data_IF_725392008454
#
_entry.id   IF_725392008454
#
_cell.length_a   1.000
_cell.length_b   1.000
_cell.length_c   1.000
_cell.angle_alpha   90.00
_cell.angle_beta   90.00
_cell.angle_gamma   90.00
#
_symmetry.space_group_name_H-M   'P 1'
#
loop_
_entity.id
_entity.type
_entity.pdbx_description
1 polymer ?
#
# COMPACT_ATOMS: atom_id res chain seq x y z
N UNK A 1 -29.49 3.69 0.61
CA UNK A 1 -30.79 3.57 1.28
C UNK A 1 -30.30 2.82 2.61
N UNK A 2 -29.45 1.83 2.74
CA UNK A 2 -29.38 1.25 4.56
C UNK A 2 -28.65 2.34 4.85
N UNK A 3 -27.74 3.08 4.58
CA UNK A 3 -27.64 4.44 5.77
C UNK A 3 -28.55 5.43 5.78
N UNK A 4 -29.13 6.05 4.79
CA UNK A 4 -29.76 6.75 5.17
C UNK A 4 -31.72 6.47 5.89
N UNK A 5 -31.97 4.86 5.97
CA UNK A 5 -32.83 4.51 6.69
C UNK A 5 -32.10 4.49 8.56
N UNK A 6 -30.67 4.25 8.15
CA UNK A 6 -30.22 4.38 9.79
C UNK A 6 -29.58 5.81 9.83
N UNK A 7 -29.14 6.27 9.16
CA UNK A 7 -29.23 8.05 9.89
C UNK A 7 -30.75 8.38 10.45
N UNK A 8 -31.59 8.00 9.46
CA UNK A 8 -33.39 8.50 9.96
C UNK A 8 -33.77 8.11 11.32
N UNK A 9 -33.35 6.77 11.46
CA UNK A 9 -33.64 6.14 12.99
C UNK A 9 -32.68 6.58 14.16
N UNK A 10 -31.61 7.12 13.87
CA UNK A 10 -30.49 7.31 14.88
C UNK A 10 -30.56 8.74 15.07
N UNK A 11 -31.00 9.80 13.97
CA UNK A 11 -30.64 10.85 13.90
C UNK A 11 -28.64 11.42 13.89
N UNK A 12 -27.96 10.56 13.89
CA UNK A 12 -26.40 10.26 13.24
C UNK A 12 -26.19 10.58 12.27
N UNK A 13 -25.01 11.11 11.41
CA UNK A 13 -24.65 10.75 10.71
C UNK A 13 -23.95 9.45 10.67
N UNK A 14 -24.42 8.71 9.34
CA UNK A 14 -23.82 6.81 9.16
C UNK A 14 -22.53 7.30 8.74
N UNK A 15 -21.66 6.64 8.73
CA UNK A 15 -20.46 6.74 7.32
C UNK A 15 -20.44 4.96 6.91
N UNK A 16 -19.83 4.75 6.15
CA UNK A 16 -19.74 3.27 5.99
C UNK A 16 -17.90 3.09 5.99
N UNK A 17 -17.68 1.77 5.87
CA UNK A 17 -16.28 2.02 5.83
C UNK A 17 -15.08 1.75 4.74
N UNK A 18 -15.98 2.48 3.34
CA UNK A 18 -15.09 2.96 2.73
C UNK A 18 -14.97 4.52 2.68
N UNK A 19 -16.24 5.12 2.86
CA UNK A 19 -15.75 7.03 3.54
C UNK A 19 -14.74 6.60 5.07
N UNK A 20 -14.74 5.86 5.63
CA UNK A 20 -14.27 6.20 6.92
C UNK A 20 -12.53 6.03 6.44
N UNK A 21 -12.17 5.01 5.57
CA UNK A 21 -10.52 4.84 5.09
C UNK A 21 -10.28 6.01 4.31
N UNK A 22 -11.65 6.37 3.23
CA UNK A 22 -11.38 8.12 2.49
C UNK A 22 -10.85 8.80 3.52
N UNK A 23 -11.71 9.04 5.18
CA UNK A 23 -11.21 10.12 5.66
C UNK A 23 -9.89 9.92 6.42
N UNK A 24 -9.80 8.93 6.87
CA UNK A 24 -8.25 8.48 7.28
C UNK A 24 -7.14 8.60 6.32
N UNK A 25 -7.15 8.31 4.87
CA UNK A 25 -6.31 8.67 3.99
C UNK A 25 -6.40 10.30 4.09
N UNK A 26 -7.13 11.19 3.91
CA UNK A 26 -7.46 12.46 3.59
C UNK A 26 -6.44 13.31 4.54
N UNK A 27 -6.55 12.45 5.91
CA UNK A 27 -5.62 13.32 7.47
C UNK A 27 -4.22 13.34 7.34
N UNK A 28 -3.97 11.63 6.49
CA UNK A 28 -2.73 11.46 6.53
C UNK A 28 -2.13 12.07 5.41
N UNK A 29 -2.84 12.61 4.07
CA UNK A 29 -2.11 12.80 2.89
C UNK A 29 -1.31 13.99 3.03
N UNK A 30 0.09 14.31 2.57
CA UNK A 30 1.29 15.36 3.20
C UNK A 30 1.47 15.63 1.92
N UNK A 31 1.64 14.75 0.55
CA UNK A 31 1.86 15.14 -0.72
C UNK A 31 0.54 15.77 -1.89
N UNK A 32 1.18 16.25 -2.56
CA UNK A 32 -0.13 16.73 -3.66
C UNK A 32 -0.44 16.07 -4.50
N UNK A 33 0.58 14.87 -4.46
CA UNK A 33 -0.03 13.32 -5.32
C UNK A 33 -0.91 12.51 -4.55
N UNK A 34 -0.45 12.30 -3.64
CA UNK A 34 -1.47 11.18 -2.66
C UNK A 34 -2.88 12.35 -2.21
N UNK A 35 -3.49 13.78 -2.47
CA UNK A 35 -4.50 14.54 -2.11
C UNK A 35 -4.89 14.46 -3.16
N UNK A 36 -4.04 14.39 -4.09
CA UNK A 36 -4.98 13.91 -5.82
C UNK A 36 -5.36 13.13 -6.19
N UNK A 37 -4.77 11.49 -5.40
CA UNK A 37 -4.81 10.29 -5.66
C UNK A 37 -6.58 9.84 -4.98
N UNK A 38 -6.75 11.04 -3.66
CA UNK A 38 -7.74 10.72 -2.52
C UNK A 38 -9.02 11.43 -3.23
N UNK A 39 -8.53 12.62 -3.65
CA UNK A 39 -9.67 12.97 -4.39
C UNK A 39 -10.29 12.54 -5.63
N UNK A 40 -9.54 11.50 -6.43
CA UNK A 40 -9.24 10.78 -7.31
C UNK A 40 -10.75 9.82 -6.48
N UNK A 41 -10.18 8.77 -5.66
CA UNK A 41 -10.75 8.02 -4.67
C UNK A 41 -12.14 8.65 -4.75
N UNK A 42 -12.27 9.77 -3.60
CA UNK A 42 -13.59 10.46 -3.24
C UNK A 42 -14.48 10.60 -4.63
N UNK A 43 -14.39 10.73 -5.85
CA UNK A 43 -15.12 11.24 -6.72
C UNK A 43 -15.93 9.76 -7.46
N UNK A 44 -14.72 8.61 -7.32
CA UNK A 44 -15.17 7.10 -7.63
C UNK A 44 -16.27 6.90 -6.69
N UNK A 45 -15.69 7.02 -5.67
CA UNK A 45 -16.65 6.80 -4.12
C UNK A 45 -18.45 7.36 -4.51
N UNK A 46 -18.37 8.59 -4.98
CA UNK A 46 -19.59 9.27 -4.63
C UNK A 46 -20.49 8.92 -5.90
N UNK A 47 -19.75 8.54 -7.28
CA UNK A 47 -20.19 8.89 -8.71
C UNK A 47 -21.73 7.69 -8.43
N UNK A 48 -20.99 6.04 -8.10
CA UNK A 48 -22.45 5.48 -8.03
C UNK A 48 -23.40 6.18 -7.04
N UNK A 49 -23.48 6.63 -6.39
CA UNK A 49 -24.14 7.11 -4.96
C UNK A 49 -25.37 8.27 -5.68
N UNK A 50 -24.40 9.34 -6.64
CA UNK A 50 -25.12 10.25 -7.34
C UNK A 50 -26.55 10.08 -8.38
N UNK A 51 -25.81 8.51 -9.00
CA UNK A 51 -27.02 8.02 -9.25
C UNK A 51 -28.36 7.42 -9.15
N UNK A 52 -27.90 6.27 -7.25
CA UNK A 52 -28.79 5.92 -6.98
C UNK A 52 -29.74 6.98 -5.96
N UNK A 53 -29.20 8.09 -5.91
CA UNK A 53 -30.34 9.03 -5.28
C UNK A 53 -30.84 10.33 -6.47
N UNK A 54 -30.66 9.84 -7.47
CA UNK A 54 -31.66 10.26 -8.45
C UNK A 54 -32.55 8.82 -8.81
N UNK A 55 -32.43 7.08 -8.79
CA UNK A 55 -33.40 6.60 -8.76
C UNK A 55 -34.45 6.52 -7.51
N UNK A 56 -33.99 7.18 -6.71
CA UNK A 56 -34.73 7.22 -5.77
C UNK A 56 -35.97 8.50 -5.58
N UNK A 57 -35.48 9.83 -5.98
CA UNK A 57 -36.15 10.79 -6.00
C UNK A 57 -37.21 10.68 -7.46
N UNK A 58 -36.61 9.82 -8.44
CA UNK A 58 -37.61 9.70 -9.57
C UNK A 58 -38.77 8.93 -9.29
N UNK A 59 -38.60 7.92 -8.20
CA UNK A 59 -39.71 6.57 -7.75
C UNK A 59 -40.71 7.65 -6.88
N UNK A 60 -40.46 8.63 -6.47
CA UNK A 60 -41.99 9.47 -5.71
C UNK A 60 -42.59 10.61 -6.01
N UNK A 61 -42.02 10.99 -7.56
CA UNK A 61 -42.70 12.20 -8.54
C UNK A 61 -43.83 11.36 -9.12
N UNK A 62 -44.42 12.57 -8.80
CA UNK A 62 -46.12 11.38 -9.61
C UNK A 62 -45.81 11.72 -11.59
N UNK A 63 -46.56 11.23 -12.36
CA UNK A 63 -45.90 11.54 -13.43
C UNK A 63 -46.59 12.90 -14.05
N UNK A 64 -45.35 13.95 -14.69
CA UNK A 64 -45.95 14.91 -15.25
C UNK A 64 -45.39 15.90 -15.05
N UNK A 65 -43.93 15.71 -13.76
CA UNK A 65 -42.90 16.81 -13.47
C UNK A 65 -41.88 16.34 -13.62
N UNK A 66 -41.03 15.12 -14.38
CA UNK A 66 -40.08 14.97 -14.54
C UNK A 66 -39.23 16.15 -15.37
N UNK A 67 -38.09 16.00 -15.07
CA UNK A 67 -36.88 16.54 -15.52
C UNK A 67 -36.21 17.58 -14.71
N UNK A 68 -36.73 18.05 -13.44
CA UNK A 68 -35.65 19.32 -12.94
C UNK A 68 -34.61 18.04 -11.58
N UNK A 69 -35.04 16.92 -10.88
CA UNK A 69 -33.72 16.43 -10.31
C UNK A 69 -33.15 15.34 -11.01
N UNK A 70 -33.63 14.52 -11.95
CA UNK A 70 -32.71 14.21 -13.48
C UNK A 70 -31.80 15.44 -14.42
N UNK A 71 -32.27 16.24 -14.67
CA UNK A 71 -31.39 17.27 -14.99
C UNK A 71 -30.41 17.69 -13.89
N UNK A 72 -30.67 17.97 -12.84
CA UNK A 72 -29.41 18.37 -11.42
C UNK A 72 -28.52 17.56 -11.29
N UNK A 73 -28.97 15.59 -11.36
CA UNK A 73 -28.13 14.58 -11.23
C UNK A 73 -27.30 14.32 -12.59
N UNK A 74 -27.57 14.77 -13.65
CA UNK A 74 -26.96 14.81 -14.77
C UNK A 74 -25.85 16.01 -14.88
N UNK A 75 -25.89 17.15 -14.34
CA UNK A 75 -25.04 18.62 -13.99
C UNK A 75 -23.66 17.69 -13.25
N UNK A 76 -24.65 17.43 -12.23
CA UNK A 76 -23.39 16.76 -10.88
C UNK A 76 -22.76 15.60 -11.43
N UNK A 77 -23.10 14.67 -12.75
CA UNK A 77 -22.52 13.77 -13.06
C UNK A 77 -21.47 14.46 -14.29
N UNK A 78 -21.58 15.19 -14.55
CA UNK A 78 -20.45 15.84 -16.01
C UNK A 78 -19.84 16.52 -14.77
N UNK A 79 -19.65 17.56 -14.15
CA UNK A 79 -18.55 17.88 -13.28
C UNK A 79 -18.02 16.91 -12.58
N UNK A 80 -18.51 15.82 -11.58
CA UNK A 80 -18.14 14.88 -11.25
C UNK A 80 -16.54 14.39 -12.34
N UNK A 81 -17.15 14.05 -13.68
CA UNK A 81 -16.34 13.59 -14.89
C UNK A 81 -15.35 14.72 -15.20
N UNK A 82 -15.70 15.99 -15.06
CA UNK A 82 -14.64 16.73 -15.34
C UNK A 82 -13.79 17.17 -14.64
N UNK A 83 -14.08 16.78 -13.34
CA UNK A 83 -13.00 17.00 -11.82
C UNK A 83 -12.10 15.67 -12.02
N UNK A 84 -13.01 14.44 -12.53
CA UNK A 84 -11.75 13.12 -12.60
C UNK A 84 -10.80 13.12 -13.52
N UNK A 85 -11.18 13.78 -14.65
CA UNK A 85 -10.04 13.78 -16.29
C UNK A 85 -9.24 14.64 -16.06
N UNK A 86 -9.64 15.90 -14.88
CA UNK A 86 -8.49 16.88 -15.05
C UNK A 86 -7.73 16.35 -13.71
N UNK A 87 -7.81 15.76 -12.73
CA UNK A 87 -7.01 14.92 -11.81
C UNK A 87 -6.03 13.73 -12.24
N UNK A 88 -6.62 12.87 -13.49
CA UNK A 88 -5.97 12.39 -13.75
C UNK A 88 -5.27 12.74 -14.89
N UNK A 89 -5.44 13.69 -15.55
CA UNK A 89 -3.76 14.42 -16.63
C UNK A 89 -2.73 14.63 -15.22
N UNK A 90 -3.37 15.11 -14.14
CA UNK A 90 -2.08 15.82 -13.25
C UNK A 90 -1.22 14.72 -12.22
N UNK A 91 -2.10 13.03 -12.16
CA UNK A 91 -1.60 12.25 -11.81
C UNK A 91 -0.92 11.66 -12.97
N UNK A 92 -0.74 11.69 -14.32
CA UNK A 92 -0.40 10.79 -15.38
C UNK A 92 0.87 11.95 -15.44
N UNK A 93 0.65 13.47 -15.24
CA UNK A 93 1.94 13.95 -15.34
C UNK A 93 3.27 14.00 -14.32
N UNK A 94 2.72 13.60 -12.92
CA UNK A 94 3.15 13.33 -11.80
C UNK A 94 4.19 11.70 -12.12
N UNK A 95 3.07 10.86 -12.52
CA UNK A 95 3.59 9.76 -13.31
C UNK A 95 5.04 9.77 -14.14
N UNK A 96 4.52 10.80 -15.25
CA UNK A 96 5.92 10.75 -16.00
C UNK A 96 7.22 11.15 -15.61
N UNK A 97 6.90 12.72 -14.67
CA UNK A 97 8.62 12.86 -14.43
C UNK A 97 8.98 12.10 -13.22
N UNK A 98 8.43 11.31 -12.96
CA UNK A 98 8.49 9.67 -11.44
C UNK A 98 9.27 8.12 -12.61
N UNK A 99 8.84 8.23 -13.64
CA UNK A 99 9.75 7.77 -15.21
C UNK A 99 11.21 8.01 -15.27
N UNK A 100 11.31 9.41 -15.50
CA UNK A 100 12.39 10.19 -15.83
C UNK A 100 13.33 10.30 -14.26
N UNK A 101 12.85 10.14 -13.05
CA UNK A 101 13.44 10.40 -12.16
C UNK A 101 14.13 8.47 -11.49
N UNK A 102 12.72 7.30 -11.92
CA UNK A 102 13.81 6.08 -11.58
C UNK A 102 14.48 6.03 -13.16
N UNK A 103 14.63 6.25 -14.41
CA UNK A 103 15.95 5.89 -15.35
C UNK A 103 17.11 6.51 -14.82
N UNK A 104 16.94 7.82 -14.11
CA UNK A 104 18.34 8.45 -13.55
C UNK A 104 18.63 7.38 -12.59
N UNK A 105 17.67 7.18 -11.84
CA UNK A 105 18.31 6.32 -10.41
C UNK A 105 18.83 4.96 -10.98
N UNK A 106 18.52 4.29 -11.92
CA UNK A 106 19.04 3.00 -12.69
C UNK A 106 20.34 3.29 -13.31
N UNK A 107 20.30 4.64 -13.52
CA UNK A 107 22.15 4.98 -14.12
C UNK A 107 23.35 5.28 -12.71
N UNK A 108 22.34 5.06 -11.60
CA UNK A 108 23.19 5.04 -10.23
C UNK A 108 23.14 3.55 -9.88
N UNK A 109 23.29 2.45 -10.62
CA UNK A 109 22.53 1.15 -9.90
C UNK A 109 22.57 1.21 -8.87
N UNK A 110 21.87 1.57 -7.83
CA UNK A 110 21.71 1.52 -6.34
C UNK A 110 20.26 0.55 -6.60
N UNK A 111 20.77 -0.69 -5.53
CA UNK A 111 19.15 -1.54 -5.48
C UNK A 111 18.05 -0.63 -4.59
N UNK A 112 17.12 -1.65 -5.03
CA UNK A 112 15.56 -0.89 -4.06
C UNK A 112 15.41 -2.07 -3.51
N UNK A 113 14.68 -1.99 -2.74
CA UNK A 113 14.10 -2.65 -0.95
C UNK A 113 13.15 -2.27 -0.68
N UNK A 114 11.90 -2.50 -0.93
CA UNK A 114 10.22 -1.93 -0.53
C UNK A 114 10.07 -2.88 0.53
N UNK A 115 9.56 -2.33 1.40
CA UNK A 115 8.87 -2.54 2.60
C UNK A 115 7.24 -2.70 2.50
N UNK A 116 6.44 -3.90 2.28
CA UNK A 116 5.31 -4.07 2.03
C UNK A 116 4.78 -5.13 3.17
N UNK A 117 3.58 -4.81 2.88
CA UNK A 117 2.42 -5.84 4.10
C UNK A 117 1.11 -5.22 4.91
N UNK A 118 0.45 -5.66 5.26
CA UNK A 118 -0.68 -5.37 6.04
C UNK A 118 -0.26 -3.60 6.83
N UNK A 119 -1.83 -3.06 7.28
CA UNK A 119 -1.28 -1.88 8.10
C UNK A 119 -0.97 -2.62 9.74
N UNK A 120 0.02 -1.88 10.51
CA UNK A 120 0.81 -2.45 11.87
C UNK A 120 1.75 -3.58 12.06
N UNK A 121 1.74 -4.08 10.72
CA UNK A 121 2.63 -5.44 10.58
C UNK A 121 3.85 -4.78 10.68
N UNK A 122 4.29 -3.39 11.23
CA UNK A 122 6.01 -3.06 11.95
C UNK A 122 6.64 -2.28 10.90
N UNK A 123 6.20 -2.11 9.63
CA UNK A 123 7.16 -1.31 8.38
C UNK A 123 7.93 -0.53 8.46
N UNK A 124 7.18 0.71 8.90
CA UNK A 124 8.06 1.90 9.89
C UNK A 124 8.67 1.87 10.71
N UNK A 125 8.17 1.07 11.70
CA UNK A 125 9.35 0.46 13.02
C UNK A 125 10.43 -0.09 11.94
N UNK A 126 10.63 -0.84 11.32
CA UNK A 126 11.63 -1.73 11.32
C UNK A 126 12.40 -0.91 10.03
N UNK A 127 11.74 -0.07 8.72
CA UNK A 127 12.53 1.04 8.55
C UNK A 127 12.96 2.10 9.49
N UNK A 128 12.91 2.50 10.28
CA UNK A 128 13.15 3.59 11.32
C UNK A 128 14.55 2.84 11.91
N UNK A 129 14.27 1.23 12.05
CA UNK A 129 15.33 0.57 12.89
C UNK A 129 16.68 0.23 11.62
N UNK A 130 16.59 0.21 10.37
CA UNK A 130 17.44 0.06 9.01
C UNK A 130 18.08 1.47 9.36
N UNK A 131 17.72 2.14 8.98
CA UNK A 131 17.74 3.64 8.41
C UNK A 131 18.24 4.71 9.59
N UNK A 132 18.63 4.00 10.95
CA UNK A 132 18.56 4.89 11.77
C UNK A 132 17.53 6.60 12.04
N UNK A 133 16.53 6.33 11.68
CA UNK A 133 15.54 7.40 11.65
C UNK A 133 14.40 7.99 12.31
N UNK A 134 14.11 9.10 12.16
CA UNK A 134 12.50 9.40 13.64
C UNK A 134 11.29 9.58 12.91
N UNK A 135 11.12 8.62 11.87
CA UNK A 135 9.84 8.54 11.43
C UNK A 135 8.65 8.02 12.73
N UNK A 136 7.64 9.16 12.86
CA UNK A 136 6.99 8.88 13.83
C UNK A 136 5.99 7.71 13.52
N UNK A 137 6.32 6.74 14.16
CA UNK A 137 5.31 5.40 14.58
C UNK A 137 4.00 5.14 15.37
N UNK A 138 3.16 4.99 14.89
CA UNK A 138 2.01 4.55 15.81
C UNK A 138 0.90 3.43 15.28
N UNK A 139 0.36 3.20 16.08
CA UNK A 139 -0.44 1.76 16.17
C UNK A 139 -1.74 2.33 15.08
N UNK A 140 -1.71 3.53 14.59
CA UNK A 140 -3.36 4.21 13.97
C UNK A 140 -2.94 3.22 12.58
N UNK A 141 -3.91 3.02 11.93
CA UNK A 141 -4.21 2.48 10.49
C UNK A 141 -3.87 3.97 9.69
N UNK A 142 -2.87 3.26 8.51
CA UNK A 142 -1.71 4.09 7.51
C UNK A 142 -0.95 4.82 8.01
N UNK A 143 -0.25 4.83 8.37
CA UNK A 143 0.71 6.07 9.73
C UNK A 143 1.53 6.31 8.41
N UNK A 144 1.67 5.28 7.29
CA UNK A 144 2.34 6.02 5.89
C UNK A 144 1.35 5.77 4.55
N UNK A 145 1.29 7.17 4.33
CA UNK A 145 -0.01 7.05 3.07
C UNK A 145 0.90 7.22 1.77
N UNK A 146 2.60 8.23 1.84
CA UNK A 146 3.19 8.66 0.82
C UNK A 146 4.66 7.70 1.54
N UNK A 147 5.05 7.59 -0.43
CA UNK A 147 6.45 6.79 0.28
C UNK A 147 7.51 7.08 0.68
N UNK A 148 8.41 6.82 1.65
CA UNK A 148 9.58 7.23 2.28
C UNK A 148 10.64 6.59 1.69
N UNK A 149 11.93 7.22 0.91
CA UNK A 149 12.89 6.36 0.68
C UNK A 149 13.78 6.57 1.52
N UNK A 150 15.02 6.41 2.04
CA UNK A 150 16.46 6.22 2.39
C UNK A 150 17.41 5.08 1.89
N UNK A 151 18.80 5.91 2.22
CA UNK A 151 19.95 4.93 1.95
C UNK A 151 20.17 3.92 3.23
N UNK A 152 20.28 2.61 3.06
CA UNK A 152 20.60 2.40 3.97
C UNK A 152 21.97 1.47 3.55
N UNK A 153 23.05 0.82 4.61
CA UNK A 153 24.28 0.29 4.46
C UNK A 153 24.17 -0.93 4.22
N UNK A 154 24.18 -1.76 3.63
CA UNK A 154 24.23 -3.00 4.05
C UNK A 154 26.02 -4.04 4.05
N UNK A 155 26.01 -4.67 4.71
CA UNK A 155 27.40 -5.10 4.99
C UNK A 155 27.04 -6.94 4.59
N UNK A 156 27.22 -6.93 3.00
CA UNK A 156 27.42 -8.08 2.92
C UNK A 156 28.95 -8.96 2.31
N UNK A 157 29.27 -10.33 2.68
CA UNK A 157 30.82 -10.74 2.22
C UNK A 157 31.76 -9.46 2.23
N UNK A 158 32.04 -8.87 3.02
CA UNK A 158 32.95 -7.87 3.19
C UNK A 158 32.54 -6.80 2.62
N UNK A 159 31.54 -6.50 1.92
CA UNK A 159 31.42 -5.45 0.78
C UNK A 159 30.14 -4.52 1.55
N UNK A 160 30.70 -3.14 1.50
CA UNK A 160 29.42 -2.02 1.75
C UNK A 160 28.68 -1.91 0.42
N UNK A 161 28.09 -2.55 0.71
CA UNK A 161 26.84 -2.31 -0.44
C UNK A 161 25.23 -0.97 0.12
N UNK A 162 25.31 -0.35 -0.44
CA UNK A 162 24.04 1.21 -0.32
C UNK A 162 23.17 0.23 -1.17
N UNK A 163 22.26 0.69 -0.42
CA UNK A 163 20.84 -0.10 -1.21
C UNK A 163 19.58 0.98 -0.92
N UNK A 164 18.54 1.19 -1.68
CA UNK A 164 17.61 2.36 -1.49
C UNK A 164 16.30 1.66 -0.57
N UNK A 165 16.05 2.01 0.71
CA UNK A 165 15.13 1.36 1.47
C UNK A 165 13.90 2.40 1.26
N UNK A 166 12.79 1.92 0.90
CA UNK A 166 11.22 2.08 0.67
C UNK A 166 10.21 1.95 1.89
N UNK A 167 9.71 2.54 2.38
CA UNK A 167 8.49 2.53 3.30
C UNK A 167 7.28 3.04 2.19
N UNK A 168 6.44 2.03 2.62
CA UNK A 168 5.16 2.09 1.68
C UNK A 168 3.65 2.29 2.66
N UNK A 169 3.00 2.55 1.93
CA UNK A 169 1.33 2.47 2.41
C UNK A 169 0.72 0.94 3.11
N UNK A 170 0.64 1.00 4.35
CA UNK A 170 0.20 -0.35 4.37
C UNK A 170 -1.10 -1.16 3.75
N UNK A 171 -1.22 -2.01 3.32
CA UNK A 171 -2.31 -2.96 3.24
C UNK A 171 -2.99 -3.11 3.99
N UNK A 172 -4.58 -3.05 3.64
CA UNK A 172 -5.99 -3.90 4.28
C UNK A 172 -6.36 -4.44 3.73
N UNK A 173 -7.26 -5.77 4.21
CA UNK A 173 -8.27 -6.38 3.81
C UNK A 173 -9.24 -5.61 2.69
N UNK A 174 -10.03 -6.31 1.95
CA UNK A 174 -10.69 -6.22 0.80
C UNK A 174 -10.84 -4.53 0.82
N UNK A 175 -9.77 -4.10 0.32
CA UNK A 175 -9.79 -2.85 0.06
C UNK A 175 -10.57 -2.15 -1.36
N UNK A 176 -11.41 -1.51 -1.88
CA UNK A 176 -12.36 -1.51 -3.13
C UNK A 176 -11.22 -1.32 -4.32
N UNK A 177 -11.49 -2.05 -5.40
CA UNK A 177 -10.73 -2.01 -6.53
C UNK A 177 -10.45 -0.34 -6.99
N UNK A 178 -11.42 0.30 -7.04
CA UNK A 178 -11.48 1.84 -6.90
C UNK A 178 -10.19 2.77 -6.47
N UNK A 179 -10.11 2.17 -5.37
CA UNK A 179 -9.15 2.79 -4.15
C UNK A 179 -7.46 2.09 -5.02
N UNK A 180 -7.42 0.99 -4.91
CA UNK A 180 -6.17 0.33 -5.79
C UNK A 180 -6.06 0.78 -7.00
N UNK A 181 -6.92 1.22 -7.66
CA UNK A 181 -6.51 2.11 -9.09
C UNK A 181 -6.19 3.28 -8.59
N UNK A 182 -6.72 3.96 -7.72
CA UNK A 182 -6.07 5.66 -7.47
C UNK A 182 -4.69 5.42 -7.05
N UNK A 183 -4.34 4.59 -5.70
CA UNK A 183 -2.87 4.62 -5.68
C UNK A 183 -2.31 3.63 -6.10
N UNK A 184 -2.73 3.10 -7.64
CA UNK A 184 -1.87 1.96 -8.47
C UNK A 184 -0.57 2.77 -8.67
N UNK A 185 -0.59 4.33 -8.88
CA UNK A 185 1.22 4.40 -9.30
C UNK A 185 1.94 4.60 -8.37
N UNK A 186 1.23 4.89 -6.70
CA UNK A 186 2.33 4.90 -5.80
C UNK A 186 2.85 3.29 -5.84
N UNK A 187 1.92 2.48 -5.59
CA UNK A 187 2.29 1.21 -5.01
C UNK A 187 2.94 0.23 -6.46
N UNK A 188 3.01 0.99 -7.89
CA UNK A 188 3.60 0.26 -8.74
C UNK A 188 5.35 0.80 -8.67
N UNK A 189 4.78 2.05 -7.91
CA UNK A 189 6.85 2.82 -7.75
C UNK A 189 7.44 1.65 -6.88
N UNK A 190 6.53 1.47 -5.72
CA UNK A 190 6.90 0.97 -4.21
C UNK A 190 7.33 -0.90 -5.05
N UNK A 191 6.77 -1.64 -6.03
CA UNK A 191 7.15 -2.81 -6.44
C UNK A 191 7.37 -2.92 -7.62
N UNK A 192 8.33 -1.77 -8.38
CA UNK A 192 9.29 -1.76 -8.67
C UNK A 192 10.50 -2.43 -8.28
N UNK A 193 10.59 -2.50 -7.08
CA UNK A 193 11.81 -2.63 -6.47
C UNK A 193 12.64 -4.02 -7.10
N UNK A 194 13.60 -4.08 -6.55
CA UNK A 194 14.87 -5.70 -6.89
C UNK A 194 14.49 -6.25 -5.45
N UNK A 195 14.10 -5.99 -4.65
CA UNK A 195 13.83 -6.82 -3.66
C UNK A 195 12.21 -6.17 -2.74
N UNK A 196 11.29 -6.82 -2.60
CA UNK A 196 10.26 -6.70 -1.36
C UNK A 196 9.96 -7.09 -0.65
N UNK A 197 10.21 -6.85 0.64
CA UNK A 197 10.52 -7.25 1.90
C UNK A 197 8.36 -7.26 2.39
N UNK A 198 8.33 -8.88 2.45
CA UNK A 198 6.65 -8.90 3.06
C UNK A 198 6.62 -9.08 4.26
N UNK A 199 6.07 -8.14 5.09
CA UNK A 199 6.06 -7.99 6.47
C UNK A 199 4.44 -8.30 6.73
N UNK A 200 4.93 -10.05 7.81
CA UNK A 200 3.57 -10.38 8.53
C UNK A 200 4.02 -10.44 10.10
N UNK A 201 2.40 -9.63 10.45
CA UNK A 201 2.89 -9.93 12.03
C UNK A 201 2.46 -11.34 12.81
N UNK A 202 3.46 -11.43 13.36
CA UNK A 202 3.54 -12.71 13.84
C UNK A 202 2.65 -13.24 15.48
N UNK A 203 2.58 -11.75 15.76
CA UNK A 203 1.84 -11.78 17.31
C UNK A 203 0.36 -12.22 17.51
N UNK A 204 -0.49 -11.64 16.51
CA UNK A 204 -1.44 -12.45 16.10
C UNK A 204 -2.12 -13.31 16.03
N UNK A 205 -3.66 -13.38 16.00
CA UNK A 205 -4.14 -15.11 15.71
C UNK A 205 -3.87 -15.56 14.51
N UNK A 206 -3.83 -16.77 14.56
CA UNK A 206 -3.26 -17.48 13.17
C UNK A 206 -4.32 -17.31 12.22
N UNK A 207 -5.58 -17.27 12.01
CA UNK A 207 -6.94 -16.92 10.75
C UNK A 207 -6.56 -15.16 10.82
N UNK A 208 -6.32 -14.75 11.70
CA UNK A 208 -5.94 -12.63 10.84
C UNK A 208 -4.98 -13.04 10.49
N UNK A 209 -3.75 -13.71 10.76
CA UNK A 209 -2.48 -13.84 9.84
C UNK A 209 -2.82 -14.35 8.67
N UNK A 210 -3.59 -15.91 8.28
CA UNK A 210 -3.93 -16.34 7.27
C UNK A 210 -4.40 -15.18 6.14
N UNK A 211 -5.67 -14.33 6.50
CA UNK A 211 -6.43 -13.64 6.27
C UNK A 211 -5.54 -12.03 5.63
N UNK A 212 -4.44 -11.55 6.43
CA UNK A 212 -3.84 -10.32 6.23
C UNK A 212 -2.89 -10.94 5.13
N UNK A 213 -2.45 -12.05 5.19
CA UNK A 213 -1.58 -13.01 4.09
C UNK A 213 -1.80 -12.83 2.63
N UNK A 214 -3.28 -13.46 2.82
CA UNK A 214 -3.54 -13.80 1.64
C UNK A 214 -4.28 -12.61 0.75
N UNK A 215 -4.73 -11.48 1.97
CA UNK A 215 -5.00 -10.24 0.70
C UNK A 215 -3.80 -9.65 0.81
N UNK A 216 -2.80 -9.60 1.16
CA UNK A 216 -1.39 -8.84 0.53
C UNK A 216 -1.39 -9.53 -0.52
N UNK A 217 -1.12 -11.08 -0.61
CA UNK A 217 -0.45 -11.17 -2.17
C UNK A 217 -1.76 -10.96 -3.03
N UNK A 218 -3.18 -11.07 -2.35
CA UNK A 218 -4.14 -11.12 -3.62
C UNK A 218 -3.82 -9.29 -4.09
N UNK A 219 -3.49 -8.51 -3.72
CA UNK A 219 -2.59 -6.90 -3.92
C UNK A 219 -1.70 -6.99 -4.79
N UNK A 220 -0.38 -7.47 -4.11
CA UNK A 220 0.89 -7.97 -4.74
C UNK A 220 0.42 -9.01 -6.41
N UNK A 221 -0.82 -10.09 -6.57
CA UNK A 221 -0.80 -10.53 -7.61
C UNK A 221 -1.60 -9.29 -8.56
N UNK A 222 -2.28 -8.44 -7.86
CA UNK A 222 -3.46 -7.81 -9.04
C UNK A 222 -2.34 -6.48 -9.99
N UNK A 223 -1.36 -6.59 -8.82
CA UNK A 223 -0.01 -5.34 -9.56
C UNK A 223 1.55 -6.03 -9.98
N UNK A 224 0.96 -7.19 -10.20
CA UNK A 224 1.83 -8.41 -11.43
C UNK A 224 3.26 -8.46 -10.73
N UNK A 225 3.38 -8.31 -9.24
CA UNK A 225 4.69 -8.57 -8.90
C UNK A 225 5.12 -10.25 -8.89
N UNK A 226 6.08 -10.19 -9.17
CA UNK A 226 6.91 -11.38 -9.19
C UNK A 226 7.54 -12.21 -8.04
N UNK A 227 7.02 -13.14 -7.58
CA UNK A 227 6.92 -13.63 -6.04
C UNK A 227 8.76 -14.52 -5.67
N UNK A 228 9.39 -14.76 -7.17
CA UNK A 228 10.76 -14.43 -6.68
C UNK A 228 11.32 -13.49 -6.35
N UNK A 229 10.94 -12.08 -6.27
CA UNK A 229 11.18 -10.74 -5.88
C UNK A 229 10.51 -10.75 -4.09
N UNK A 230 10.05 -11.53 -3.67
CA UNK A 230 9.30 -11.01 -2.55
C UNK A 230 9.98 -12.36 -1.45
N UNK A 231 10.35 -11.69 -0.36
CA UNK A 231 10.72 -12.58 1.08
C UNK A 231 9.52 -12.32 2.49
N UNK A 232 9.34 -13.40 2.56
CA UNK A 232 8.50 -12.91 3.80
C UNK A 232 8.92 -13.25 4.98
N UNK A 233 8.78 -12.10 5.66
CA UNK A 233 9.13 -11.69 7.20
C UNK A 233 8.06 -11.38 7.76
N UNK A 234 8.15 -12.66 9.03
CA UNK A 234 7.72 -12.48 10.02
C UNK A 234 8.40 -11.35 11.51
N UNK A 235 7.28 -10.98 11.38
CA UNK A 235 7.44 -9.75 12.73
C UNK A 235 7.15 -9.71 14.02
N UNK A 236 7.28 -8.81 14.85
CA UNK A 236 7.25 -8.29 16.07
C UNK A 236 7.36 -9.97 17.40
N UNK A 237 8.39 -10.60 16.32
CA UNK A 237 9.02 -12.12 17.29
C UNK A 237 9.47 -11.19 18.40
N UNK A 238 8.51 -11.04 19.09
CA UNK A 238 9.32 -10.85 20.94
C UNK A 238 9.55 -12.08 22.19
N UNK A 239 10.61 -11.97 22.81
CA UNK A 239 11.00 -12.96 23.91
C UNK A 239 9.82 -14.11 24.06
N UNK A 240 8.42 -13.80 24.09
CA UNK A 240 7.46 -14.64 24.97
C UNK A 240 6.93 -15.42 23.87
N UNK A 241 7.24 -14.96 22.33
CA UNK A 241 6.49 -15.86 21.33
C UNK A 241 7.20 -17.26 21.62
N UNK A 242 6.56 -18.26 21.73
CA UNK A 242 7.00 -20.15 21.55
C UNK A 242 7.69 -20.13 20.34
N UNK A 243 8.75 -21.08 20.25
CA UNK A 243 8.86 -21.42 18.40
C UNK A 243 7.62 -22.34 18.11
N UNK A 244 7.06 -22.88 18.78
CA UNK A 244 5.69 -23.37 18.46
C UNK A 244 4.73 -22.94 17.06
N UNK A 245 4.83 -21.52 17.56
CA UNK A 245 3.64 -20.79 17.25
C UNK A 245 4.46 -20.06 15.82
N UNK A 246 5.71 -19.98 15.59
CA UNK A 246 6.12 -19.82 14.61
C UNK A 246 5.67 -21.07 13.54
N UNK A 247 6.42 -22.53 14.16
CA UNK A 247 5.72 -23.47 13.47
C UNK A 247 4.36 -23.55 12.66
N UNK A 248 3.36 -23.49 13.49
CA UNK A 248 1.82 -23.48 13.22
C UNK A 248 2.03 -22.69 11.95
N UNK A 249 2.60 -20.97 11.93
CA UNK A 249 2.21 -19.82 10.84
C UNK A 249 3.15 -20.97 9.74
N UNK A 250 4.24 -21.00 9.74
CA UNK A 250 5.14 -21.76 8.58
C UNK A 250 3.88 -22.90 7.98
N UNK A 251 3.24 -23.97 8.78
CA UNK A 251 2.13 -25.08 8.00
C UNK A 251 1.41 -24.58 7.46
N UNK A 252 0.32 -23.54 8.23
CA UNK A 252 -0.82 -23.01 7.89
C UNK A 252 -0.58 -22.02 6.90
N UNK A 253 0.62 -21.07 6.20
CA UNK A 253 1.02 -20.58 5.66
C UNK A 253 1.98 -20.54 4.51
N UNK A 254 2.02 -22.47 4.48
CA UNK A 254 3.10 -23.40 3.67
C UNK A 254 4.51 -22.24 3.55
N UNK A 255 5.05 -21.91 4.57
CA UNK A 255 6.12 -21.42 4.44
C UNK A 255 7.16 -21.84 4.55
N UNK A 256 8.14 -21.84 3.83
CA UNK A 256 9.68 -22.76 4.43
C UNK A 256 10.96 -21.71 5.15
N UNK A 257 10.89 -22.18 6.07
CA UNK A 257 12.13 -21.44 6.70
C UNK A 257 12.06 -19.86 6.56
N UNK A 258 10.97 -19.21 6.96
CA UNK A 258 10.50 -18.01 6.99
C UNK A 258 11.59 -16.95 7.66
N UNK A 259 11.98 -15.89 7.29
CA UNK A 259 12.82 -14.73 8.26
C UNK A 259 12.11 -14.40 9.57
N UNK A 260 12.63 -14.89 10.51
CA UNK A 260 11.65 -14.20 11.83
C UNK A 260 12.71 -12.86 12.63
N UNK A 261 12.18 -11.88 12.58
CA UNK A 261 12.68 -10.70 13.21
C UNK A 261 11.39 -10.19 14.51
N UNK A 262 12.54 -9.22 15.05
CA UNK A 262 11.75 -8.63 16.30
C UNK A 262 12.39 -7.08 15.85
N UNK A 263 11.71 -6.03 15.69
CA UNK A 263 12.42 -4.59 15.65
C UNK A 263 12.69 -4.30 16.88
N UNK A 264 11.77 -4.51 17.86
CA UNK A 264 12.18 -3.74 19.43
C UNK A 264 13.20 -4.70 20.23
N UNK A 265 13.32 -5.71 19.70
CA UNK A 265 14.19 -6.77 20.66
C UNK A 265 15.58 -6.92 20.06
N UNK A 266 15.49 -6.33 18.53
CA UNK A 266 16.64 -6.60 17.51
C UNK A 266 17.05 -7.90 17.10
N UNK A 267 16.00 -8.86 17.20
CA UNK A 267 16.44 -10.27 17.21
C UNK A 267 16.11 -10.67 15.40
N UNK A 268 16.89 -11.35 14.78
CA UNK A 268 16.95 -11.24 13.21
C UNK A 268 17.45 -10.04 12.51
N UNK A 269 17.57 -9.01 12.98
CA UNK A 269 17.99 -7.85 12.22
C UNK A 269 19.49 -7.97 11.44
N UNK A 270 20.57 -8.59 11.90
CA UNK A 270 21.37 -8.96 10.86
C UNK A 270 21.53 -10.00 10.29
N UNK A 271 20.63 -11.18 10.75
CA UNK A 271 20.90 -12.10 9.66
C UNK A 271 19.73 -11.52 8.56
N UNK A 272 18.78 -10.68 8.63
CA UNK A 272 18.13 -9.95 7.46
C UNK A 272 18.70 -8.94 7.17
N UNK A 273 19.66 -8.39 7.13
CA UNK A 273 20.88 -7.24 6.49
C UNK A 273 21.49 -8.45 5.72
N UNK A 274 22.13 -9.24 6.07
CA UNK A 274 23.01 -10.09 5.49
C UNK A 274 22.12 -10.89 4.03
N UNK A 275 20.84 -11.50 4.41
CA UNK A 275 19.96 -12.14 3.45
C UNK A 275 19.35 -10.93 2.39
N UNK A 276 19.34 -9.70 2.43
CA UNK A 276 19.43 -8.70 1.52
C UNK A 276 19.97 -8.66 0.85
N UNK A 277 21.51 -8.37 1.25
CA UNK A 277 22.49 -8.78 0.36
C UNK A 277 23.05 -9.67 -0.34
N UNK A 278 22.85 -10.98 0.41
CA UNK A 278 22.89 -12.19 -0.66
C UNK A 278 21.68 -12.21 -1.94
N UNK A 279 20.48 -11.65 -1.53
CA UNK A 279 19.61 -11.69 -2.89
C UNK A 279 19.61 -10.26 -3.64
N UNK A 280 20.36 -9.58 -3.53
CA UNK A 280 20.59 -8.60 -4.23
C UNK A 280 22.09 -8.77 -5.23
N UNK A 281 22.89 -9.12 -4.46
CA UNK A 281 24.23 -9.72 -5.32
C UNK A 281 23.87 -10.14 -6.65
N UNK A 282 23.88 -11.79 -6.81
CA UNK A 282 23.39 -12.26 -8.00
C UNK A 282 22.92 -11.22 -9.42
N UNK A 283 21.61 -10.38 -8.92
CA UNK A 283 21.47 -9.22 -9.81
C UNK A 283 22.09 -8.40 -9.99
N UNK A 284 23.18 -7.59 -9.52
CA UNK A 284 24.15 -6.85 -9.96
C UNK A 284 25.01 -7.62 -11.04
N UNK A 285 25.56 -8.93 -10.50
CA UNK A 285 26.67 -8.98 -11.52
C UNK A 285 25.72 -9.48 -12.87
N UNK A 286 24.70 -9.61 -13.38
CA UNK A 286 24.28 -9.55 -14.69
C UNK A 286 23.48 -8.59 -15.35
N UNK A 287 23.47 -7.34 -14.52
CA UNK A 287 23.46 -5.97 -14.75
C UNK A 287 24.59 -5.17 -15.65
N UNK A 288 25.61 -5.12 -14.53
CA UNK A 288 27.33 -5.37 -15.32
C UNK A 288 27.35 -5.71 -16.69
N UNK A 289 27.38 -7.18 -16.54
CA UNK A 289 27.81 -7.82 -18.15
C UNK A 289 26.98 -7.56 -19.09
N UNK A 290 25.82 -6.97 -18.95
CA UNK A 290 25.02 -6.94 -20.36
C UNK A 290 25.12 -4.93 -20.78
N UNK A 291 25.77 -4.24 -19.99
CA UNK A 291 26.11 -2.85 -20.34
C UNK A 291 27.51 -2.76 -20.73
N UNK A 292 28.54 -4.24 -20.39
CA UNK A 292 29.89 -4.00 -21.40
C UNK A 292 30.12 -4.76 -22.56
N UNK A 293 28.78 -4.94 -23.07
CA UNK A 293 28.50 -6.04 -24.11
C UNK A 293 27.87 -5.07 -25.83
N UNK A 294 27.96 -4.11 -25.59
CA UNK A 294 28.05 -3.50 -26.84
C UNK A 294 28.95 -1.63 -26.56
#
# INVERSE_FOLDING_TARGET
>A
KQIHNLEKLTEVQVIDRERLILNIFSSRATTTESKLQIQLAEIKYQFPRVRETSKINSGSERPGKGGMGEYVVDVKLRELKTQMSFIQQKLEYARRKRVLYQRQRMETDLPVVSLVGYTSSGKTTLFNLLTESNKETSDDLFTTLSTTTRSLKINANNDNTKVLLVDTVGFISRLPHYMIDAFKSTLEESLSADLILLLIDSSEAIEDIRIKYLSCWSVLGELGVDRSKVLVILTKYDDDMRHEKIKEIERDLELFDPMVISSKGGYGIRKLKITIGEMLLPRHIHRATTKTGN
#
